data_IF_569981788676
#
_entry.id   IF_569981788676
#
_cell.length_a   1.000
_cell.length_b   1.000
_cell.length_c   1.000
_cell.angle_alpha   90.00
_cell.angle_beta   90.00
_cell.angle_gamma   90.00
#
_symmetry.space_group_name_H-M   'P 1'
#
loop_
_entity.id
_entity.type
_entity.pdbx_description
1 polymer ?
#
# COMPACT_ATOMS: atom_id res chain seq x y z
N UNK A 1 -1.07 -11.75 -18.65
CA UNK A 1 -0.68 -11.43 -17.60
C UNK A 1 -0.01 -10.25 -18.28
N UNK A 2 -0.75 -9.10 -16.96
CA UNK A 2 -0.33 -7.49 -16.79
C UNK A 2 1.01 -7.65 -15.54
N UNK A 3 2.05 -8.62 -16.23
CA UNK A 3 2.80 -9.69 -15.08
C UNK A 3 3.88 -9.87 -16.12
N UNK A 4 4.37 -8.85 -17.33
CA UNK A 4 5.79 -9.05 -17.73
C UNK A 4 6.83 -7.89 -16.84
N UNK A 5 6.29 -7.89 -16.07
CA UNK A 5 7.41 -6.58 -14.72
C UNK A 5 8.50 -7.73 -14.51
N UNK A 6 10.05 -7.32 -14.71
CA UNK A 6 11.02 -8.09 -14.75
C UNK A 6 11.10 -8.64 -12.73
N UNK A 7 10.50 -7.46 -12.29
CA UNK A 7 10.17 -8.06 -10.59
C UNK A 7 8.64 -7.93 -10.47
N UNK A 8 8.21 -8.74 -9.74
CA UNK A 8 6.34 -9.25 -9.11
C UNK A 8 6.57 -7.71 -8.52
N UNK A 9 5.60 -7.38 -8.69
CA UNK A 9 4.52 -6.30 -7.70
C UNK A 9 4.82 -6.73 -6.32
N UNK A 10 5.06 -6.80 -5.14
CA UNK A 10 4.71 -7.39 -4.13
C UNK A 10 3.42 -6.53 -3.09
N UNK A 11 3.22 -7.29 -2.27
CA UNK A 11 2.07 -6.20 -1.91
C UNK A 11 2.40 -4.69 -1.14
N UNK A 12 3.53 -4.74 -0.58
CA UNK A 12 3.80 -3.83 0.23
C UNK A 12 3.63 -2.89 -1.29
N UNK A 13 4.00 -2.77 -2.42
CA UNK A 13 3.76 -1.96 -2.88
C UNK A 13 2.75 -1.62 -3.03
N UNK A 14 1.25 -2.03 -3.32
CA UNK A 14 0.07 -1.77 -2.91
C UNK A 14 -0.19 -0.80 -1.54
N UNK A 15 0.17 -1.63 -0.74
CA UNK A 15 0.28 -0.67 0.90
C UNK A 15 0.51 0.69 0.89
N UNK A 16 2.40 0.69 0.07
CA UNK A 16 2.50 1.93 -0.26
C UNK A 16 1.93 2.69 -1.31
N UNK A 17 0.79 2.90 -1.73
CA UNK A 17 0.65 3.26 -3.12
C UNK A 17 -1.05 3.74 -2.11
N UNK A 18 -1.61 3.08 -0.78
CA UNK A 18 -2.37 3.41 -0.32
C UNK A 18 -2.10 4.39 0.37
N UNK A 19 -0.63 4.98 0.45
CA UNK A 19 -0.74 6.35 1.57
C UNK A 19 -0.68 7.16 0.59
N UNK A 20 -0.74 7.55 -0.64
CA UNK A 20 -0.55 8.34 -1.54
C UNK A 20 -1.89 9.11 -2.34
N UNK A 21 -2.55 8.11 -2.55
CA UNK A 21 -4.50 7.75 -2.90
C UNK A 21 -5.06 7.11 -2.29
N UNK A 22 -6.34 7.15 -2.89
CA UNK A 22 -7.53 6.38 -2.47
C UNK A 22 -7.56 5.23 -3.58
N UNK A 23 -7.24 4.13 -2.99
CA UNK A 23 -7.20 2.86 -5.06
C UNK A 23 -8.25 2.58 -5.14
N UNK A 24 -9.61 2.91 -4.56
CA UNK A 24 -10.71 2.67 -5.23
C UNK A 24 -11.37 3.55 -6.29
N UNK A 25 -11.01 5.24 -5.92
CA UNK A 25 -11.08 5.69 -6.34
C UNK A 25 -9.74 5.87 -7.83
N UNK A 26 -8.80 5.65 -7.55
CA UNK A 26 -7.60 5.35 -8.75
C UNK A 26 -8.26 4.09 -9.56
N UNK A 27 -8.89 2.90 -9.07
CA UNK A 27 -9.49 2.24 -9.97
C UNK A 27 -10.48 2.95 -11.12
N UNK A 28 -11.56 3.45 -10.36
CA UNK A 28 -12.53 4.26 -10.92
C UNK A 28 -11.99 5.16 -12.12
N UNK A 29 -10.83 6.04 -12.02
CA UNK A 29 -10.67 7.02 -13.03
C UNK A 29 -9.72 6.26 -13.75
N UNK A 30 -8.90 5.42 -13.66
CA UNK A 30 -8.32 4.63 -15.41
C UNK A 30 -8.67 3.71 -15.79
N UNK A 31 -10.18 3.23 -14.79
CA UNK A 31 -10.92 2.24 -15.83
C UNK A 31 -11.81 3.35 -16.60
N UNK A 32 -12.63 4.37 -16.49
CA UNK A 32 -12.78 5.47 -17.07
C UNK A 32 -12.10 6.16 -18.42
N UNK A 33 -10.90 6.42 -18.11
CA UNK A 33 -10.16 6.63 -18.87
C UNK A 33 -9.81 5.42 -20.01
N UNK A 34 -9.69 4.71 -19.92
CA UNK A 34 -9.28 3.44 -21.10
C UNK A 34 -10.71 2.68 -21.48
N UNK A 35 -11.88 2.75 -20.84
CA UNK A 35 -12.59 2.48 -21.55
C UNK A 35 -13.61 3.52 -22.46
N UNK A 36 -13.39 4.72 -22.08
CA UNK A 36 -13.58 6.10 -22.85
C UNK A 36 -13.20 6.19 -23.95
N UNK A 37 -11.76 5.68 -24.06
CA UNK A 37 -11.09 5.73 -25.53
C UNK A 37 -10.98 4.68 -26.33
N UNK A 38 -12.47 4.54 -26.79
CA UNK A 38 -13.25 3.54 -27.41
C UNK A 38 -14.26 3.98 -28.07
N UNK A 39 -14.15 5.14 -29.40
CA UNK A 39 -15.26 5.34 -30.34
C UNK A 39 -15.62 4.89 -31.86
N UNK A 40 -16.88 4.32 -31.27
CA UNK A 40 -17.36 3.76 -32.61
C UNK A 40 -16.99 3.21 -34.43
N UNK A 41 -15.74 4.49 -34.36
CA UNK A 41 -15.26 3.81 -35.46
C UNK A 41 -14.08 2.75 -35.42
N UNK A 42 -13.68 3.08 -34.11
CA UNK A 42 -12.18 1.87 -33.91
C UNK A 42 -12.88 0.28 -33.92
N UNK A 43 -11.84 -0.33 -34.60
CA UNK A 43 -12.03 -1.93 -34.68
C UNK A 43 -11.90 -2.06 -33.12
N UNK A 44 -13.33 -3.35 -33.04
CA UNK A 44 -13.35 -3.68 -31.67
C UNK A 44 -11.73 -4.58 -31.29
N UNK A 45 -11.26 -4.98 -32.25
CA UNK A 45 -9.65 -5.29 -31.66
C UNK A 45 -8.48 -4.31 -31.72
N UNK A 46 -8.62 -3.28 -31.62
CA UNK A 46 -8.03 -2.30 -30.88
C UNK A 46 -8.24 -1.52 -30.03
N UNK A 47 -9.64 -2.06 -29.29
CA UNK A 47 -10.12 -1.01 -28.28
C UNK A 47 -9.60 -1.33 -26.74
N UNK A 48 -9.26 -0.49 -26.16
CA UNK A 48 -8.69 -0.48 -24.76
C UNK A 48 -10.20 -0.85 -23.91
N UNK A 49 -9.07 -2.35 -23.37
CA UNK A 49 -10.02 -2.79 -21.95
C UNK A 49 -9.91 -2.61 -20.57
N UNK A 50 -10.45 -3.26 -19.54
CA UNK A 50 -9.79 -2.63 -18.35
C UNK A 50 -9.39 -4.20 -17.62
N UNK A 51 -8.65 -5.04 -18.20
CA UNK A 51 -8.20 -5.68 -17.33
C UNK A 51 -6.87 -5.83 -16.44
N UNK A 52 -6.39 -4.51 -16.64
CA UNK A 52 -4.99 -4.12 -15.89
C UNK A 52 -6.02 -3.91 -14.34
N UNK A 53 -7.46 -2.85 -14.95
CA UNK A 53 -7.40 -2.21 -13.73
C UNK A 53 -8.43 -3.13 -12.61
N UNK A 54 -9.03 -3.83 -13.51
CA UNK A 54 -9.79 -5.44 -12.59
C UNK A 54 -8.75 -6.10 -11.72
N UNK A 55 -7.63 -6.50 -12.31
CA UNK A 55 -6.32 -7.25 -11.58
C UNK A 55 -6.04 -6.32 -10.42
N UNK A 56 -5.58 -5.09 -10.92
CA UNK A 56 -5.43 -4.00 -9.69
C UNK A 56 -6.39 -3.84 -8.55
N UNK A 57 -7.69 -3.81 -8.77
CA UNK A 57 -8.64 -4.13 -7.60
C UNK A 57 -9.24 -4.70 -7.16
N UNK A 58 -9.12 -5.95 -7.97
CA UNK A 58 -8.56 -7.58 -6.69
C UNK A 58 -7.90 -7.54 -5.96
N UNK A 59 -6.75 -7.10 -6.34
CA UNK A 59 -5.41 -7.58 -5.10
C UNK A 59 -5.75 -5.99 -3.96
N UNK A 60 -6.10 -4.69 -4.74
CA UNK A 60 -6.20 -4.42 -3.50
C UNK A 60 -7.15 -4.43 -2.07
N UNK A 61 -8.66 -5.03 -3.08
CA UNK A 61 -9.12 -5.82 -2.21
C UNK A 61 -9.07 -6.88 -1.15
N UNK A 62 -8.17 -7.75 -1.53
CA UNK A 62 -7.77 -8.82 -1.08
C UNK A 62 -6.91 -8.39 -0.22
N UNK A 63 -5.73 -7.10 0.01
CA UNK A 63 -5.41 -6.48 0.44
C UNK A 63 -6.24 -5.70 2.07
N UNK A 64 -7.52 -5.27 1.66
CA UNK A 64 -8.01 -4.54 2.84
C UNK A 64 -7.42 -2.94 2.54
N UNK A 65 -7.48 -2.88 1.08
CA UNK A 65 -6.63 -0.99 0.83
C UNK A 65 -7.18 -0.34 0.16
N UNK A 66 -8.41 -0.54 -0.06
CA UNK A 66 -9.24 0.09 -1.12
C UNK A 66 -9.13 1.96 -0.53
N UNK A 67 -9.13 2.12 0.57
CA UNK A 67 -9.62 3.57 1.34
C UNK A 67 -8.53 4.03 1.40
N UNK A 68 -7.16 3.77 2.04
CA UNK A 68 -6.14 4.18 2.80
C UNK A 68 -5.38 2.86 3.22
N UNK A 69 -4.10 3.23 3.04
CA UNK A 69 -2.76 2.27 4.20
C UNK A 69 -3.42 1.82 5.39
N UNK A 70 -2.95 0.47 5.85
CA UNK A 70 -3.25 0.39 7.47
C UNK A 70 -2.58 1.20 8.32
N UNK A 71 -3.32 1.29 9.43
CA UNK A 71 -3.03 2.35 10.58
C UNK A 71 -0.68 1.85 11.17
N UNK A 72 -0.54 2.85 11.47
CA UNK A 72 0.80 2.45 12.35
C UNK A 72 0.15 1.44 13.40
N UNK A 73 1.21 0.36 14.01
CA UNK A 73 0.83 -0.33 15.06
C UNK A 73 1.52 -0.21 15.87
N UNK A 74 2.89 0.41 15.82
CA UNK A 74 3.99 1.15 16.79
C UNK A 74 3.50 3.08 16.62
N UNK A 75 3.14 3.11 17.88
CA UNK A 75 2.99 4.91 17.95
C UNK A 75 3.73 5.28 18.85
N UNK A 76 3.96 6.84 19.20
CA UNK A 76 4.90 7.49 20.52
C UNK A 76 4.33 6.81 21.45
N UNK A 77 3.53 6.88 22.16
CA UNK A 77 3.23 6.31 22.96
C UNK A 77 3.49 4.74 23.88
N UNK A 78 4.36 3.88 22.89
CA UNK A 78 4.38 2.60 23.00
C UNK A 78 5.84 3.12 23.02
N UNK A 79 6.79 3.64 22.57
CA UNK A 79 7.95 4.07 23.01
C UNK A 79 8.31 4.83 24.59
N UNK A 80 6.96 6.02 25.01
CA UNK A 80 7.09 6.14 26.31
C UNK A 80 6.62 4.90 27.35
N UNK A 81 6.15 3.88 26.60
CA UNK A 81 5.79 2.79 27.70
C UNK A 81 7.44 2.03 27.70
N UNK A 82 7.67 1.83 26.61
CA UNK A 82 9.37 1.34 26.98
C UNK A 82 10.30 1.90 27.39
N UNK A 83 10.21 3.06 27.86
CA UNK A 83 11.06 4.33 28.72
C UNK A 83 11.83 4.97 27.82
N UNK A 84 11.50 5.06 26.34
CA UNK A 84 12.19 6.00 25.82
C UNK A 84 11.99 7.46 25.93
N UNK A 85 12.75 8.24 25.82
CA UNK A 85 12.60 9.73 26.12
C UNK A 85 12.15 10.21 24.92
N UNK A 86 11.57 11.34 24.49
CA UNK A 86 10.40 11.81 23.55
C UNK A 86 11.59 12.82 22.86
N UNK A 87 12.20 12.35 21.66
CA UNK A 87 13.22 13.05 20.87
C UNK A 87 13.08 12.57 19.35
N UNK A 88 13.78 13.14 18.75
CA UNK A 88 14.41 12.78 17.00
C UNK A 88 14.20 11.71 16.52
N UNK A 89 14.80 10.32 17.40
CA UNK A 89 14.41 9.44 17.11
C UNK A 89 13.17 8.51 17.42
N UNK A 90 12.31 9.32 17.61
CA UNK A 90 10.72 8.49 17.49
C UNK A 90 10.57 8.35 16.31
N UNK A 91 11.26 9.72 15.64
CA UNK A 91 10.70 9.43 14.12
C UNK A 91 11.16 8.08 13.33
N UNK A 92 12.65 8.09 13.44
CA UNK A 92 13.18 7.36 12.71
C UNK A 92 12.36 5.88 13.33
N UNK A 93 12.22 5.40 14.45
CA UNK A 93 11.84 3.80 14.99
C UNK A 93 10.60 4.11 14.55
N UNK A 94 9.15 4.56 14.50
CA UNK A 94 8.59 4.48 13.72
C UNK A 94 8.41 4.42 12.07
N UNK A 95 8.99 5.78 12.05
CA UNK A 95 8.99 5.62 10.36
C UNK A 95 9.28 4.08 9.51
N UNK A 96 10.75 3.49 10.47
CA UNK A 96 11.18 1.94 9.87
C UNK A 96 9.91 0.71 10.35
N UNK A 97 10.02 1.11 11.28
CA UNK A 97 8.63 0.16 11.91
C UNK A 97 7.40 0.27 11.09
N UNK A 98 7.00 1.07 10.30
CA UNK A 98 5.89 1.50 9.54
C UNK A 98 6.10 0.88 8.34
N UNK A 99 7.33 0.93 7.65
CA UNK A 99 7.54 0.73 6.15
C UNK A 99 7.95 -0.75 6.36
N UNK A 100 8.40 -1.67 7.90
CA UNK A 100 8.37 -3.06 7.49
C UNK A 100 7.08 -3.51 7.72
N UNK A 101 5.78 -3.02 8.54
CA UNK A 101 4.49 -3.24 8.28
C UNK A 101 3.73 -3.29 7.29
N UNK A 102 3.91 -2.19 6.06
CA UNK A 102 3.87 -2.43 4.82
C UNK A 102 4.32 -3.47 4.29
N UNK A 103 5.53 -4.14 4.54
CA UNK A 103 6.04 -5.56 3.60
C UNK A 103 5.37 -6.28 4.30
N UNK A 104 4.85 -6.55 5.32
CA UNK A 104 4.26 -7.50 6.61
C UNK A 104 5.09 -8.47 7.65
N UNK A 105 6.25 -7.33 7.42
CA UNK A 105 7.45 -7.87 8.20
C UNK A 105 7.15 -7.88 9.59
N UNK A 106 5.85 -6.76 10.39
CA UNK A 106 5.92 -6.53 11.63
C UNK A 106 4.13 -6.53 11.58
N UNK A 107 3.47 -7.20 12.34
CA UNK A 107 2.05 -7.54 12.01
C UNK A 107 1.14 -7.41 13.28
N UNK A 108 1.79 -7.51 14.20
CA UNK A 108 1.17 -7.01 15.58
C UNK A 108 2.04 -5.68 16.27
N UNK A 109 1.22 -5.35 17.50
CA UNK A 109 1.72 -4.32 18.65
C UNK A 109 3.26 -4.64 19.29
N UNK A 110 2.91 -6.06 19.60
CA UNK A 110 3.85 -6.62 20.72
C UNK A 110 5.38 -6.98 19.78
N UNK A 111 5.56 -7.66 18.66
CA UNK A 111 6.70 -8.05 17.70
C UNK A 111 7.06 -6.35 17.17
N UNK A 112 6.20 -5.35 17.04
CA UNK A 112 6.79 -3.79 16.96
C UNK A 112 7.36 -3.19 18.07
N UNK A 113 7.19 -3.52 19.18
CA UNK A 113 7.73 -3.12 20.36
C UNK A 113 8.59 -3.75 20.55
N UNK A 114 9.09 -4.82 20.50
CA UNK A 114 10.42 -5.91 20.22
C UNK A 114 11.48 -5.11 19.74
N UNK A 115 11.02 -5.00 18.35
CA UNK A 115 11.35 -4.32 17.33
C UNK A 115 12.12 -2.56 17.31
N UNK A 116 11.38 -2.34 18.35
CA UNK A 116 11.79 -0.72 19.17
C UNK A 116 12.86 -1.00 20.21
N UNK A 117 12.33 -1.97 21.38
CA UNK A 117 13.18 -2.10 22.13
C UNK A 117 15.03 -2.15 21.77
N UNK A 118 14.80 -2.85 20.70
CA UNK A 118 16.05 -3.27 19.81
C UNK A 118 17.14 -2.34 19.27
N UNK A 119 16.32 -0.91 19.24
CA UNK A 119 17.29 0.52 19.10
C UNK A 119 17.45 1.18 20.21
N UNK A 120 17.20 0.68 21.06
CA UNK A 120 17.23 1.71 22.36
C UNK A 120 18.96 2.32 23.08
#
# INVERSE_FOLDING_TARGET
EWFKAKTPVGDGAFRRLARKVEPDLLYRVAKADSLGRNPGWLPKEKWFDSTAQEWFIEKVRALQVEKKAPEPILMGRHLIELGFEPGPQFKKILDEAYELQLDNKLSNVEDAKKFADERR
#
